data_IF_021629951531
#
_entry.id   IF_021629951531
#
_cell.length_a   1.000
_cell.length_b   1.000
_cell.length_c   1.000
_cell.angle_alpha   90.00
_cell.angle_beta   90.00
_cell.angle_gamma   90.00
#
_symmetry.space_group_name_H-M   'P 1'
#
loop_
_entity.id
_entity.type
_entity.pdbx_description
1 polymer ?
#
# COMPACT_ATOMS: atom_id res chain seq x y z
N UNK A 1 -5.65 -70.97 -31.04
CA UNK A 1 -5.70 -70.44 -31.91
C UNK A 1 -4.94 -68.73 -31.26
N UNK A 2 -4.29 -67.89 -32.42
CA UNK A 2 -3.90 -66.68 -31.40
C UNK A 2 -5.29 -65.88 -31.62
N UNK A 3 -4.96 -64.79 -30.32
CA UNK A 3 -5.94 -63.80 -30.10
C UNK A 3 -4.88 -62.82 -30.48
N UNK A 4 -6.12 -61.90 -31.52
CA UNK A 4 -5.79 -60.52 -31.98
C UNK A 4 -6.21 -59.66 -30.81
N UNK A 5 -4.92 -59.02 -30.08
CA UNK A 5 -5.39 -57.63 -29.47
C UNK A 5 -5.86 -56.69 -30.17
N UNK A 6 -6.77 -56.20 -30.42
CA UNK A 6 -7.47 -54.97 -30.83
C UNK A 6 -6.82 -53.45 -29.89
N UNK A 7 -5.55 -52.86 -29.87
CA UNK A 7 -5.57 -51.71 -29.09
C UNK A 7 -6.68 -50.88 -29.64
N UNK A 8 -7.54 -50.39 -28.31
CA UNK A 8 -8.26 -48.93 -29.22
C UNK A 8 -7.58 -47.80 -28.53
N UNK A 9 -7.02 -47.22 -29.66
CA UNK A 9 -6.68 -45.51 -29.02
C UNK A 9 -7.51 -44.61 -29.15
N UNK A 10 -8.49 -44.32 -27.59
CA UNK A 10 -8.79 -43.23 -27.29
C UNK A 10 -8.16 -42.35 -27.85
N UNK A 11 -8.57 -41.23 -28.84
CA UNK A 11 -8.00 -39.81 -28.58
C UNK A 11 -9.20 -38.88 -28.16
N UNK A 12 -8.42 -38.24 -27.00
CA UNK A 12 -9.58 -36.84 -26.70
C UNK A 12 -8.99 -36.03 -27.41
N UNK A 13 -10.27 -35.34 -28.35
CA UNK A 13 -9.33 -34.35 -28.85
C UNK A 13 -9.87 -32.87 -28.15
N UNK A 14 -8.80 -32.72 -27.53
CA UNK A 14 -8.67 -31.43 -26.56
C UNK A 14 -8.96 -30.49 -27.53
N UNK A 15 -10.33 -29.90 -27.09
CA UNK A 15 -10.75 -28.47 -27.48
C UNK A 15 -9.39 -27.32 -26.97
N UNK A 16 -9.02 -26.11 -28.10
CA UNK A 16 -8.29 -25.30 -27.36
C UNK A 16 -8.68 -24.50 -28.47
N UNK A 17 -8.24 -23.01 -27.56
CA UNK A 17 -8.90 -21.59 -28.00
C UNK A 17 -8.03 -21.03 -27.52
N UNK A 18 -7.24 -20.06 -28.57
CA UNK A 18 -6.36 -19.59 -28.86
C UNK A 18 -6.64 -17.95 -28.33
N UNK A 19 -5.72 -17.18 -26.97
CA UNK A 19 -6.01 -15.92 -26.82
C UNK A 19 -4.89 -15.02 -27.21
N UNK A 20 -5.31 -14.10 -27.66
CA UNK A 20 -3.99 -13.39 -27.97
C UNK A 20 -3.97 -12.55 -27.08
N UNK A 21 -2.36 -12.00 -26.49
CA UNK A 21 -2.26 -11.04 -25.93
C UNK A 21 -1.20 -10.19 -26.16
N UNK A 22 -1.34 -8.90 -26.18
CA UNK A 22 -0.49 -8.26 -26.79
C UNK A 22 -0.29 -7.03 -25.62
N UNK A 23 0.91 -6.57 -25.82
CA UNK A 23 1.25 -5.13 -24.71
C UNK A 23 1.81 -4.07 -25.44
N UNK A 24 1.30 -2.68 -25.58
CA UNK A 24 1.88 -1.53 -25.72
C UNK A 24 3.52 -1.01 -25.42
N UNK A 25 3.71 -0.38 -26.29
CA UNK A 25 5.13 0.26 -25.75
C UNK A 25 5.49 0.68 -24.25
N UNK A 26 6.52 0.18 -23.80
CA UNK A 26 6.60 0.63 -22.44
C UNK A 26 6.00 0.00 -21.30
N UNK A 27 5.79 -1.46 -21.30
CA UNK A 27 5.51 -2.36 -20.13
C UNK A 27 5.94 -3.85 -21.12
N UNK A 28 5.41 -4.81 -20.22
CA UNK A 28 5.27 -6.01 -20.76
C UNK A 28 3.82 -7.10 -20.34
N UNK A 29 3.51 -8.02 -20.97
CA UNK A 29 2.41 -8.72 -20.65
C UNK A 29 3.09 -10.08 -21.07
N UNK A 30 3.12 -11.22 -19.92
CA UNK A 30 3.29 -12.27 -19.82
C UNK A 30 1.67 -13.77 -19.21
N UNK A 31 1.87 -14.46 -20.63
CA UNK A 31 2.15 -14.94 -21.47
C UNK A 31 2.38 -13.92 -22.55
N UNK A 32 2.94 -13.67 -23.79
CA UNK A 32 1.90 -12.62 -25.09
C UNK A 32 2.31 -13.50 -25.67
N UNK A 33 1.55 -12.58 -27.29
CA UNK A 33 1.29 -13.45 -28.58
C UNK A 33 0.19 -14.44 -28.50
N UNK A 34 0.29 -15.53 -29.22
CA UNK A 34 -0.90 -16.49 -29.37
C UNK A 34 -0.36 -17.80 -28.45
N UNK A 35 -1.25 -17.63 -27.30
CA UNK A 35 -1.68 -18.46 -25.68
C UNK A 35 -2.66 -19.88 -26.16
N UNK A 36 -2.21 -20.88 -26.47
CA UNK A 36 -3.12 -21.85 -26.28
C UNK A 36 -3.64 -22.22 -25.21
N UNK A 37 -5.29 -22.22 -24.64
CA UNK A 37 -5.55 -22.50 -24.06
C UNK A 37 -6.76 -23.74 -23.75
N UNK A 38 -6.75 -24.63 -23.13
CA UNK A 38 -7.34 -25.91 -23.18
C UNK A 38 -9.41 -25.08 -22.99
N UNK A 39 -10.45 -25.60 -23.48
CA UNK A 39 -11.81 -25.40 -23.47
C UNK A 39 -11.87 -25.56 -21.47
N UNK A 40 -12.28 -24.32 -21.26
CA UNK A 40 -12.98 -24.46 -19.87
C UNK A 40 -11.62 -24.52 -18.73
N UNK A 41 -10.43 -24.03 -19.05
CA UNK A 41 -9.26 -23.75 -18.51
C UNK A 41 -9.25 -22.56 -18.09
N UNK A 42 -8.89 -21.95 -16.93
CA UNK A 42 -8.54 -20.53 -16.46
C UNK A 42 -6.81 -20.48 -16.58
N UNK A 43 -5.91 -18.84 -17.28
CA UNK A 43 -5.07 -18.32 -17.41
C UNK A 43 -4.58 -17.28 -16.71
N UNK A 44 -3.54 -17.28 -16.27
CA UNK A 44 -3.02 -16.11 -15.49
C UNK A 44 -2.28 -15.18 -16.89
N UNK A 45 -2.37 -14.02 -16.74
CA UNK A 45 -1.36 -13.19 -17.67
C UNK A 45 -0.91 -12.10 -16.61
N UNK A 46 0.18 -11.86 -16.62
CA UNK A 46 1.42 -10.96 -15.62
C UNK A 46 1.50 -9.77 -16.58
N UNK A 47 1.38 -8.70 -16.46
CA UNK A 47 1.23 -7.25 -16.41
C UNK A 47 2.11 -6.79 -15.52
N UNK A 48 3.64 -5.96 -16.49
CA UNK A 48 4.73 -5.24 -15.69
C UNK A 48 4.70 -4.09 -16.65
N UNK A 49 5.03 -2.90 -16.03
CA UNK A 49 4.82 -1.76 -16.84
C UNK A 49 6.46 -1.50 -16.39
N UNK A 50 6.92 -0.87 -17.66
CA UNK A 50 8.81 -0.66 -17.40
C UNK A 50 8.59 0.47 -16.01
N UNK A 51 9.80 0.82 -16.19
CA UNK A 51 10.26 2.02 -14.93
C UNK A 51 10.04 2.96 -15.46
N UNK A 52 8.72 3.75 -14.33
CA UNK A 52 8.40 5.32 -14.88
C UNK A 52 6.97 5.34 -15.39
N UNK A 53 6.23 4.05 -15.52
CA UNK A 53 5.30 3.64 -16.17
C UNK A 53 4.51 3.17 -15.73
N UNK A 54 2.81 3.11 -16.01
CA UNK A 54 1.73 2.24 -15.23
C UNK A 54 0.52 1.65 -16.04
N UNK A 55 -0.06 0.99 -15.76
CA UNK A 55 -1.26 0.73 -16.80
C UNK A 55 -1.95 1.56 -17.05
N UNK A 56 -2.51 2.12 -18.60
CA UNK A 56 -2.98 2.91 -18.76
C UNK A 56 -4.51 2.42 -19.45
N UNK A 57 -4.32 1.60 -20.11
CA UNK A 57 -5.99 0.90 -20.09
C UNK A 57 -5.64 -1.28 -20.18
N UNK A 58 -5.87 -1.70 -19.61
CA UNK A 58 -6.19 -2.97 -19.77
C UNK A 58 -7.72 -3.32 -20.59
N UNK A 59 -7.71 -4.02 -21.65
CA UNK A 59 -8.87 -4.21 -22.58
C UNK A 59 -8.61 -6.11 -22.64
N UNK A 60 -10.05 -6.57 -22.56
CA UNK A 60 -10.37 -8.34 -22.48
C UNK A 60 -11.60 -8.03 -23.36
N UNK A 61 -11.63 -8.15 -24.94
CA UNK A 61 -12.05 -8.51 -26.00
C UNK A 61 -12.75 -7.14 -26.17
N UNK A 62 -11.96 -5.96 -26.38
CA UNK A 62 -12.49 -4.56 -25.97
C UNK A 62 -12.78 -3.72 -24.80
N UNK A 63 -13.68 -4.54 -23.87
CA UNK A 63 -13.99 -4.30 -22.43
C UNK A 63 -13.00 -3.94 -21.80
N UNK A 64 -13.16 -2.82 -20.69
CA UNK A 64 -12.17 -2.19 -20.03
C UNK A 64 -11.95 -3.23 -18.87
N UNK A 65 -10.82 -3.27 -18.07
CA UNK A 65 -10.56 -3.61 -16.60
C UNK A 65 -10.37 -2.48 -15.99
N UNK A 66 -11.03 -1.72 -15.47
CA UNK A 66 -10.60 -0.64 -14.45
C UNK A 66 -9.38 -0.96 -13.58
N UNK A 67 -9.54 -2.28 -12.90
CA UNK A 67 -8.80 -2.41 -11.46
C UNK A 67 -7.71 -2.25 -12.06
N UNK A 68 -6.91 -2.10 -12.89
CA UNK A 68 -5.41 -2.19 -13.59
C UNK A 68 -5.48 -0.76 -13.65
N UNK A 69 -5.67 -0.14 -13.98
CA UNK A 69 -5.16 1.45 -14.54
C UNK A 69 -4.57 2.17 -13.56
N UNK A 70 -3.91 2.98 -13.66
CA UNK A 70 -2.96 2.83 -12.50
C UNK A 70 -1.59 2.31 -11.85
N UNK A 71 -1.97 0.72 -11.83
CA UNK A 71 -0.99 -0.01 -11.54
C UNK A 71 0.03 -0.21 -12.10
N UNK A 72 1.37 -0.28 -11.45
CA UNK A 72 2.69 -0.43 -12.10
C UNK A 72 2.99 -2.44 -12.48
N UNK A 73 2.21 -3.00 -11.96
CA UNK A 73 2.19 -4.39 -12.04
C UNK A 73 0.24 -4.81 -11.30
N UNK A 74 0.36 -5.96 -12.34
CA UNK A 74 -1.76 -6.50 -12.44
C UNK A 74 -0.79 -8.11 -12.86
N UNK A 75 -1.87 -8.93 -12.24
CA UNK A 75 -2.16 -9.92 -13.04
C UNK A 75 -4.12 -10.50 -13.25
N UNK A 76 -3.88 -10.68 -14.14
CA UNK A 76 -5.23 -10.59 -14.87
C UNK A 76 -5.01 -12.15 -14.97
N UNK A 77 -6.52 -12.99 -14.44
CA UNK A 77 -6.72 -14.42 -14.39
C UNK A 77 -7.81 -14.51 -15.67
N UNK A 78 -7.82 -14.88 -16.75
CA UNK A 78 -8.82 -14.75 -17.48
C UNK A 78 -9.40 -16.23 -17.19
N UNK A 79 -10.30 -16.42 -17.06
CA UNK A 79 -10.98 -17.79 -16.18
C UNK A 79 -12.52 -18.76 -17.40
N UNK A 80 -12.32 -20.05 -17.19
CA UNK A 80 -13.30 -20.36 -18.23
C UNK A 80 -13.33 -20.16 -19.61
N UNK A 81 -12.34 -20.38 -20.48
CA UNK A 81 -11.90 -20.08 -21.06
C UNK A 81 -12.60 -21.18 -22.51
N UNK A 82 -13.76 -20.16 -22.86
CA UNK A 82 -14.75 -20.82 -24.07
C UNK A 82 -14.76 -20.90 -25.44
N UNK A 83 -14.22 -19.27 -25.49
CA UNK A 83 -13.74 -19.17 -27.47
C UNK A 83 -12.08 -18.21 -27.13
N UNK A 84 -11.88 -17.82 -28.17
CA UNK A 84 -10.74 -17.51 -28.30
C UNK A 84 -10.87 -15.84 -28.18
N UNK A 85 -9.97 -14.84 -27.41
CA UNK A 85 -9.90 -13.71 -26.79
C UNK A 85 -8.82 -13.09 -27.60
N UNK A 86 -9.06 -11.57 -27.19
CA UNK A 86 -7.96 -11.13 -26.95
C UNK A 86 -7.44 -10.56 -25.94
N UNK A 87 -6.43 -9.76 -25.40
CA UNK A 87 -5.97 -9.19 -23.97
C UNK A 87 -5.18 -7.98 -24.85
N UNK A 88 -5.47 -6.97 -24.66
CA UNK A 88 -4.65 -5.75 -24.99
C UNK A 88 -4.81 -4.83 -24.26
N UNK A 89 -3.20 -4.77 -23.76
CA UNK A 89 -2.35 -3.30 -22.57
C UNK A 89 -1.99 -2.42 -23.15
N UNK A 90 -2.14 -1.00 -22.78
CA UNK A 90 -1.63 0.17 -23.20
C UNK A 90 -0.72 0.72 -21.85
N UNK A 91 0.49 1.23 -21.60
CA UNK A 91 1.05 2.16 -20.94
C UNK A 91 0.97 3.51 -21.14
N UNK A 92 0.96 4.62 -19.99
CA UNK A 92 1.35 5.50 -20.14
C UNK A 92 2.10 5.64 -19.28
N UNK A 93 3.18 6.95 -19.30
CA UNK A 93 4.26 7.91 -18.47
C UNK A 93 3.02 7.84 -17.06
N UNK A 94 4.03 7.05 -15.86
CA UNK A 94 3.38 7.55 -14.40
C UNK A 94 3.34 8.74 -14.79
N UNK A 95 2.26 9.59 -13.97
CA UNK A 95 2.12 10.91 -13.99
C UNK A 95 2.64 10.92 -12.44
N UNK A 96 4.01 10.55 -12.49
CA UNK A 96 4.74 10.06 -11.59
C UNK A 96 5.11 11.34 -10.56
N UNK A 97 4.56 11.20 -9.20
CA UNK A 97 4.61 11.84 -7.97
C UNK A 97 6.40 11.70 -7.59
N UNK A 98 7.47 12.82 -8.85
CA UNK A 98 8.59 13.44 -8.34
C UNK A 98 8.21 14.60 -8.22
N UNK A 99 9.28 15.67 -9.00
CA UNK A 99 9.26 16.94 -8.96
C UNK A 99 8.13 17.23 -10.21
N UNK A 100 7.56 16.89 -10.62
CA UNK A 100 6.36 16.98 -11.59
C UNK A 100 4.79 17.50 -11.22
N UNK A 101 4.63 17.08 -9.65
CA UNK A 101 3.94 17.26 -8.46
C UNK A 101 3.74 17.91 -7.80
N UNK A 102 5.56 18.75 -7.10
CA UNK A 102 5.86 19.01 -6.18
C UNK A 102 6.50 20.46 -6.83
N UNK A 103 6.90 21.58 -6.71
CA UNK A 103 7.69 22.09 -7.43
C UNK A 103 9.06 22.18 -5.91
N UNK A 104 8.64 22.42 -4.85
CA UNK A 104 9.20 22.51 -3.70
C UNK A 104 9.44 21.92 -2.59
N UNK A 105 10.12 21.73 -2.07
CA UNK A 105 10.20 20.91 -0.64
C UNK A 105 10.71 22.15 0.54
N UNK A 106 10.24 22.34 1.61
CA UNK A 106 10.80 23.23 2.23
C UNK A 106 10.76 22.34 3.96
N UNK A 107 11.92 22.85 4.24
CA UNK A 107 11.98 22.63 5.93
C UNK A 107 12.20 24.22 6.50
N UNK A 108 11.24 23.58 8.01
CA UNK A 108 11.61 23.95 8.74
C UNK A 108 11.14 24.16 10.64
N UNK A 109 11.86 24.70 11.06
CA UNK A 109 12.01 23.88 13.09
C UNK A 109 12.87 24.68 13.51
N UNK A 110 12.51 25.12 14.69
CA UNK A 110 13.41 25.86 15.55
C UNK A 110 14.34 24.67 16.21
N UNK A 111 15.87 25.12 15.77
CA UNK A 111 17.18 24.27 16.43
C UNK A 111 17.09 23.09 15.07
N UNK A 112 16.57 23.07 13.77
CA UNK A 112 16.65 22.45 12.96
C UNK A 112 16.87 22.67 11.54
N UNK A 113 18.26 21.90 11.02
CA UNK A 113 18.38 22.57 9.24
C UNK A 113 18.37 20.68 8.72
N UNK A 114 18.00 21.20 7.27
CA UNK A 114 17.87 20.49 6.28
C UNK A 114 18.43 21.08 5.08
N UNK A 115 19.22 19.94 4.82
CA UNK A 115 20.14 19.72 3.02
C UNK A 115 18.78 20.36 2.15
N UNK A 116 19.24 20.64 1.17
CA UNK A 116 17.43 20.89 0.07
C UNK A 116 17.74 18.81 -0.18
N UNK A 117 16.18 19.22 -0.78
CA UNK A 117 15.48 18.05 -1.01
C UNK A 117 15.89 17.63 -2.40
N UNK A 118 16.23 16.23 -1.81
CA UNK A 118 16.57 15.46 -3.48
C UNK A 118 15.26 15.05 -3.45
N UNK A 119 14.85 14.48 -4.85
CA UNK A 119 13.33 14.18 -5.27
C UNK A 119 13.67 12.72 -5.36
N UNK A 120 12.86 11.92 -5.13
CA UNK A 120 13.23 10.34 -5.59
C UNK A 120 12.01 10.13 -6.91
N UNK A 121 12.24 9.42 -7.68
CA UNK A 121 11.04 8.89 -8.52
C UNK A 121 10.31 7.63 -8.14
N UNK A 122 9.31 7.50 -8.20
CA UNK A 122 8.49 6.40 -7.97
C UNK A 122 8.80 4.77 -8.14
N UNK A 123 9.57 4.88 -9.35
CA UNK A 123 10.41 3.64 -9.68
C UNK A 123 11.87 3.31 -8.99
N UNK A 124 12.40 4.10 -7.99
CA UNK A 124 13.13 3.90 -7.13
C UNK A 124 12.80 2.53 -6.08
N UNK A 125 13.82 2.09 -6.03
CA UNK A 125 13.41 1.08 -4.78
C UNK A 125 13.16 1.22 -3.25
N UNK A 126 13.75 2.22 -2.84
CA UNK A 126 13.27 3.05 -1.89
C UNK A 126 11.59 3.13 -1.78
N UNK A 127 11.31 3.84 -3.20
CA UNK A 127 9.71 4.39 -2.97
C UNK A 127 8.79 2.89 -3.06
N UNK A 128 9.15 1.96 -4.18
CA UNK A 128 8.81 0.30 -3.89
C UNK A 128 8.56 -0.42 -2.83
N UNK A 129 9.62 -0.15 -1.95
CA UNK A 129 9.46 -0.68 -0.30
C UNK A 129 8.35 -0.06 0.59
N UNK A 130 8.02 1.40 0.32
CA UNK A 130 7.05 2.01 0.80
C UNK A 130 5.90 1.77 0.51
N UNK A 131 5.83 1.81 -1.01
CA UNK A 131 4.24 1.34 -1.78
C UNK A 131 3.95 0.42 -0.85
N UNK A 132 4.86 -0.76 -0.57
CA UNK A 132 4.29 -2.04 -0.28
C UNK A 132 3.56 -2.07 1.01
N UNK A 133 4.03 -1.23 2.06
CA UNK A 133 3.70 -0.92 3.29
C UNK A 133 2.31 -0.13 3.00
N UNK A 134 1.91 0.69 2.30
CA UNK A 134 0.86 2.12 2.01
C UNK A 134 -0.39 1.54 1.59
N UNK A 135 -0.07 0.28 0.91
CA UNK A 135 -1.73 -0.95 0.36
C UNK A 135 -1.87 -1.39 1.23
N UNK A 136 -2.56 -1.53 2.44
CA UNK A 136 -3.61 -2.11 3.22
C UNK A 136 -2.77 -3.20 3.65
N UNK A 137 -1.92 -3.92 3.54
CA UNK A 137 -1.15 -4.97 3.97
C UNK A 137 -0.79 -4.58 5.57
N UNK A 138 -0.30 -3.96 6.42
CA UNK A 138 0.27 -3.51 7.71
C UNK A 138 -0.47 -2.61 8.04
N UNK A 139 -0.61 -2.76 9.45
CA UNK A 139 -0.84 -1.71 10.58
C UNK A 139 0.38 -0.75 10.88
N UNK A 140 -0.41 0.44 10.73
CA UNK A 140 0.59 1.98 11.03
C UNK A 140 0.15 2.18 11.72
N UNK A 141 1.63 3.22 12.93
CA UNK A 141 0.71 4.01 13.87
C UNK A 141 0.83 5.24 13.19
N UNK A 142 -0.51 6.09 13.08
CA UNK A 142 -0.84 7.25 12.81
C UNK A 142 -0.45 8.49 13.61
N UNK A 143 0.34 9.46 12.93
CA UNK A 143 0.44 10.95 14.21
C UNK A 143 -0.65 11.98 13.64
N UNK A 144 -1.79 12.34 14.09
CA UNK A 144 -2.87 13.21 13.69
C UNK A 144 -1.93 14.56 13.06
N UNK A 145 -3.34 15.68 12.73
CA UNK A 145 -2.69 16.82 12.01
C UNK A 145 -1.85 18.01 12.85
N UNK A 146 -2.62 17.85 14.11
CA UNK A 146 -2.21 18.55 15.54
C UNK A 146 -0.36 17.77 16.14
N UNK A 147 -0.05 16.96 15.71
CA UNK A 147 1.25 15.97 16.35
C UNK A 147 0.81 15.42 17.40
N UNK A 148 -0.38 15.42 17.82
CA UNK A 148 -0.76 13.66 18.61
C UNK A 148 -1.06 12.15 18.11
N UNK A 149 0.08 11.76 18.49
CA UNK A 149 -0.19 10.25 18.46
C UNK A 149 -1.38 9.85 18.28
N UNK A 150 -2.35 9.04 17.11
CA UNK A 150 -3.64 8.64 16.44
C UNK A 150 -3.77 7.03 17.27
N UNK A 151 -4.13 6.32 16.63
CA UNK A 151 -4.69 5.11 16.77
C UNK A 151 -3.76 4.17 15.94
N UNK A 152 -3.55 2.98 15.59
CA UNK A 152 -3.49 2.27 14.51
C UNK A 152 -4.05 2.30 13.56
N UNK A 153 -3.13 2.40 12.51
CA UNK A 153 -4.49 2.37 11.35
C UNK A 153 -4.07 1.08 10.21
N UNK A 154 -5.12 1.07 9.44
CA UNK A 154 -4.26 0.52 8.11
C UNK A 154 -4.78 1.41 7.12
N UNK A 155 -3.43 1.97 6.40
CA UNK A 155 -3.57 2.63 5.48
C UNK A 155 -3.61 1.95 3.77
N UNK A 156 -4.54 2.48 3.30
CA UNK A 156 -4.89 2.42 1.76
C UNK A 156 -4.73 3.46 1.13
N UNK A 157 -3.41 3.81 0.30
CA UNK A 157 -2.99 4.64 -0.99
C UNK A 157 -3.99 4.32 -1.53
N UNK A 158 -4.40 6.12 -1.93
CA UNK A 158 -5.20 5.85 -3.80
C UNK A 158 -3.86 6.19 -5.04
N UNK A 159 -2.99 7.14 -4.14
CA UNK A 159 -1.96 7.87 -5.32
C UNK A 159 -1.04 8.37 -4.68
N UNK A 160 0.14 7.94 -5.05
CA UNK A 160 1.64 8.39 -4.70
C UNK A 160 1.86 10.09 -5.41
N UNK A 161 2.01 10.88 -4.26
CA UNK A 161 2.29 12.28 -4.46
C UNK A 161 3.67 13.08 -4.70
N UNK A 162 4.48 12.83 -3.65
CA UNK A 162 6.09 12.70 -4.05
C UNK A 162 6.93 12.07 -3.10
N UNK A 163 8.03 11.49 -3.28
CA UNK A 163 8.92 10.73 -2.68
C UNK A 163 9.90 11.94 -2.50
N UNK A 164 10.35 12.73 -1.02
CA UNK A 164 11.97 13.12 -1.16
C UNK A 164 12.74 12.51 0.24
N UNK A 165 14.44 12.76 -0.20
CA UNK A 165 14.93 12.25 0.35
C UNK A 165 15.34 13.62 1.04
N UNK A 166 15.60 13.52 2.73
CA UNK A 166 16.24 14.82 3.56
C UNK A 166 17.41 14.10 4.00
N UNK A 167 18.16 14.95 4.36
CA UNK A 167 19.01 15.51 5.50
C UNK A 167 19.15 16.20 6.33
N UNK A 168 18.78 16.14 7.74
CA UNK A 168 18.48 16.87 8.97
C UNK A 168 19.49 16.64 10.00
N UNK A 169 19.85 17.66 10.47
CA UNK A 169 20.27 18.28 11.57
C UNK A 169 19.25 18.43 12.63
N UNK A 170 19.58 18.12 13.94
CA UNK A 170 19.26 19.00 14.69
C UNK A 170 19.89 19.38 16.69
N UNK A 171 19.85 20.03 16.78
CA UNK A 171 20.33 20.40 18.06
C UNK A 171 19.71 20.08 19.19
N UNK A 172 18.07 20.07 19.49
CA UNK A 172 17.43 19.19 20.30
C UNK A 172 16.33 18.13 19.18
N UNK A 173 16.87 16.68 19.95
CA UNK A 173 16.15 16.00 19.65
C UNK A 173 14.77 16.07 20.21
N UNK A 174 14.20 16.68 20.75
CA UNK A 174 12.72 16.56 20.95
C UNK A 174 12.02 18.00 20.37
N UNK A 175 12.99 18.54 19.36
CA UNK A 175 12.59 19.29 18.46
C UNK A 175 11.34 19.07 17.56
N UNK A 176 10.49 20.34 16.85
CA UNK A 176 9.10 19.79 15.87
C UNK A 176 10.42 20.54 14.71
N UNK A 177 9.78 19.56 13.78
CA UNK A 177 10.30 19.64 11.97
C UNK A 177 9.18 19.77 11.32
N UNK A 178 8.47 21.00 10.65
CA UNK A 178 7.75 21.30 9.79
C UNK A 178 8.39 20.95 8.25
N UNK A 179 7.74 19.68 7.58
CA UNK A 179 8.42 19.80 5.70
C UNK A 179 7.10 20.66 5.13
N UNK A 180 7.02 21.17 4.32
CA UNK A 180 6.33 21.99 3.72
C UNK A 180 6.57 21.38 2.15
N UNK A 181 5.29 21.01 1.27
CA UNK A 181 5.41 20.93 0.11
C UNK A 181 4.42 21.91 -0.62
N UNK A 182 5.16 22.87 -2.03
CA UNK A 182 4.62 23.24 -2.88
C UNK A 182 4.09 22.36 -4.06
N UNK A 183 3.01 22.48 -4.34
CA UNK A 183 2.61 21.95 -5.61
C UNK A 183 3.29 22.41 -7.22
N UNK A 184 3.48 21.41 -8.15
CA UNK A 184 4.08 21.86 -9.23
C UNK A 184 3.41 23.36 -9.74
N UNK A 185 4.05 23.95 -10.66
CA UNK A 185 3.35 25.47 -11.84
C UNK A 185 1.91 24.84 -12.56
N UNK A 186 0.78 24.98 -12.05
CA UNK A 186 -0.51 24.93 -12.59
C UNK A 186 -1.09 24.03 -12.38
N UNK A 187 -0.86 23.19 -11.14
CA UNK A 187 -1.21 22.07 -10.36
C UNK A 187 -1.76 22.78 -9.07
N UNK A 188 -2.22 22.06 -7.98
CA UNK A 188 -3.12 22.34 -6.73
C UNK A 188 -3.19 20.86 -6.32
N UNK A 189 -2.95 20.93 -4.73
CA UNK A 189 -3.71 20.07 -3.76
C UNK A 189 -5.08 19.70 -3.95
N UNK A 190 -5.49 18.34 -3.58
CA UNK A 190 -7.26 18.59 -3.67
C UNK A 190 -7.77 18.47 -2.63
N UNK A 191 -8.74 19.79 -1.81
CA UNK A 191 -8.74 19.74 -0.54
C UNK A 191 -9.86 18.90 -0.44
N UNK A 192 -10.97 17.85 -0.88
CA UNK A 192 -11.57 16.61 -0.39
C UNK A 192 -10.74 15.28 -0.38
N UNK A 193 -9.40 15.46 -0.62
CA UNK A 193 -8.46 14.17 -0.33
C UNK A 193 -7.21 14.73 1.12
N UNK A 194 -7.63 13.17 1.58
CA UNK A 194 -6.37 13.61 2.39
C UNK A 194 -5.07 13.18 2.12
N UNK A 195 -3.59 13.16 3.12
CA UNK A 195 -2.45 13.67 2.49
C UNK A 195 -1.89 12.76 3.73
N UNK A 196 -0.72 11.88 3.54
CA UNK A 196 0.00 11.72 4.31
C UNK A 196 1.55 11.25 4.07
N UNK A 197 2.26 11.44 4.78
CA UNK A 197 3.69 11.02 4.89
C UNK A 197 4.05 10.42 5.78
N UNK A 198 4.39 9.30 5.30
CA UNK A 198 4.93 7.90 5.92
C UNK A 198 6.29 8.13 6.10
N UNK A 199 7.13 7.69 6.93
CA UNK A 199 8.86 8.35 7.51
C UNK A 199 9.19 6.94 8.54
N UNK A 200 9.68 6.31 8.09
CA UNK A 200 10.63 5.49 8.76
C UNK A 200 11.25 5.90 10.55
N UNK A 201 10.40 5.37 11.44
CA UNK A 201 11.16 5.46 12.75
C UNK A 201 12.43 4.81 13.02
N UNK A 202 13.49 5.56 12.92
CA UNK A 202 15.10 5.15 13.40
C UNK A 202 15.09 4.54 14.44
N UNK A 203 14.42 4.26 15.20
CA UNK A 203 14.62 3.59 16.68
C UNK A 203 13.65 1.85 16.66
N UNK A 204 12.84 2.02 16.28
CA UNK A 204 11.74 1.07 16.02
C UNK A 204 12.09 0.23 14.61
N UNK A 205 12.49 1.17 13.69
CA UNK A 205 12.60 1.19 11.99
C UNK A 205 10.87 0.27 11.49
N UNK A 206 9.84 0.69 12.48
CA UNK A 206 8.51 0.75 11.77
C UNK A 206 8.67 2.13 11.64
N UNK A 207 7.09 2.29 10.46
CA UNK A 207 6.62 3.00 9.48
C UNK A 207 5.75 4.14 10.29
N UNK A 208 5.69 5.28 10.57
CA UNK A 208 4.36 6.32 11.14
C UNK A 208 4.09 6.60 10.00
N UNK A 209 2.63 6.82 10.00
CA UNK A 209 2.23 7.68 9.33
C UNK A 209 1.19 8.93 9.81
N UNK A 210 2.01 10.29 9.44
CA UNK A 210 1.91 11.32 9.33
C UNK A 210 0.28 12.13 8.89
N UNK A 211 -0.14 12.40 9.18
CA UNK A 211 -1.37 13.34 8.28
C UNK A 211 -0.97 14.51 7.87
N UNK A 212 -1.15 14.87 7.01
CA UNK A 212 -0.91 16.52 6.25
C UNK A 212 -1.77 17.66 6.47
N UNK A 213 -1.35 18.85 7.24
CA UNK A 213 -2.24 19.88 7.19
C UNK A 213 -1.97 20.65 5.88
N UNK A 214 -3.49 20.98 4.98
CA UNK A 214 -3.20 21.58 4.37
C UNK A 214 -3.26 23.11 4.77
N UNK A 215 -2.11 23.94 4.43
CA UNK A 215 -1.60 25.82 4.27
C UNK A 215 -1.33 26.27 3.26
N UNK A 216 -2.29 27.20 3.13
CA UNK A 216 -1.98 28.15 2.16
C UNK A 216 -1.83 28.05 1.02
N UNK A 217 -2.52 26.57 0.14
CA UNK A 217 -2.61 26.33 -0.75
C UNK A 217 -1.56 24.94 -1.19
N UNK A 218 -0.66 24.90 -0.06
CA UNK A 218 0.83 23.81 0.38
C UNK A 218 -0.33 22.30 1.08
N UNK A 219 1.09 21.25 1.33
CA UNK A 219 0.36 20.59 2.65
C UNK A 219 1.93 21.02 3.35
N UNK A 220 1.69 20.60 4.66
CA UNK A 220 2.98 20.99 5.76
C UNK A 220 2.24 19.13 6.61
N UNK A 221 3.61 18.84 7.19
CA UNK A 221 3.93 17.75 7.66
C UNK A 221 4.80 17.99 9.12
N UNK A 222 4.04 17.54 9.97
CA UNK A 222 4.60 18.40 11.22
C UNK A 222 5.14 16.79 11.97
N UNK A 223 6.46 16.63 12.23
CA UNK A 223 7.21 16.05 12.87
C UNK A 223 7.70 16.16 14.14
N UNK A 224 7.51 15.12 15.48
CA UNK A 224 8.16 15.45 16.43
C UNK A 224 8.28 14.17 17.44
N UNK A 225 9.09 13.85 17.80
CA UNK A 225 10.57 14.57 18.35
C UNK A 225 11.37 14.03 16.99
N UNK A 226 12.16 15.11 16.82
CA UNK A 226 12.70 15.36 15.43
C UNK A 226 14.10 13.87 15.49
N UNK A 227 14.36 13.96 16.61
CA UNK A 227 15.38 13.00 17.02
C UNK A 227 14.79 11.57 16.28
N UNK A 228 13.64 10.90 16.50
CA UNK A 228 13.17 9.42 16.02
C UNK A 228 12.73 9.32 14.98
N UNK A 229 13.23 10.52 13.80
CA UNK A 229 12.91 10.08 12.24
C UNK A 229 14.27 10.67 11.32
N UNK A 230 15.01 11.18 11.70
CA UNK A 230 15.67 11.97 10.54
C UNK A 230 17.36 12.05 10.82
N UNK A 231 18.02 11.96 10.21
CA UNK A 231 19.76 12.09 9.65
C UNK A 231 19.73 11.86 8.21
N UNK A 232 19.13 11.06 7.26
CA UNK A 232 19.01 10.63 6.45
C UNK A 232 17.72 9.72 5.55
N UNK A 233 16.68 10.24 6.23
CA UNK A 233 15.09 9.54 5.51
C UNK A 233 14.25 9.93 4.08
N UNK A 234 14.21 8.67 3.92
CA UNK A 234 13.02 9.23 2.61
C UNK A 234 11.97 9.63 3.12
N UNK A 235 11.13 10.57 3.35
CA UNK A 235 9.58 11.21 3.33
C UNK A 235 8.74 10.55 1.86
N UNK A 236 7.65 9.97 2.31
CA UNK A 236 6.98 9.83 1.03
C UNK A 236 5.57 9.85 1.55
N UNK A 237 5.19 11.05 0.54
CA UNK A 237 3.82 11.69 0.57
C UNK A 237 2.75 10.82 -0.73
N UNK A 238 1.73 10.19 0.23
CA UNK A 238 -0.04 9.58 -0.67
C UNK A 238 -0.86 10.41 -0.15
N UNK A 239 -2.14 10.31 -1.24
CA UNK A 239 -3.30 10.37 -0.83
C UNK A 239 -3.61 9.24 -0.56
N UNK A 240 -4.87 9.19 0.53
CA UNK A 240 -5.33 7.96 0.72
C UNK A 240 -6.36 7.80 1.79
N UNK A 241 -6.69 6.59 2.38
CA UNK A 241 -7.34 7.02 3.55
C UNK A 241 -6.72 6.31 4.45
N UNK A 242 -6.79 6.30 5.64
CA UNK A 242 -6.59 5.72 7.03
C UNK A 242 -7.12 4.96 7.97
N UNK A 243 -7.69 4.52 7.70
CA UNK A 243 -8.95 3.58 8.83
C UNK A 243 -8.38 2.79 10.08
N UNK A 244 -8.62 3.08 11.27
CA UNK A 244 -8.45 2.95 12.39
C UNK A 244 -8.40 0.78 12.10
N UNK A 245 -7.44 0.54 12.83
CA UNK A 245 -7.75 -0.85 12.85
C UNK A 245 -9.31 -1.66 13.79
N UNK A 246 -9.98 -2.40 12.72
CA UNK A 246 -11.00 -2.60 13.90
C UNK A 246 -10.44 -3.65 14.47
N UNK A 247 -11.14 -3.93 15.76
CA UNK A 247 -11.07 -4.95 16.77
C UNK A 247 -12.18 -5.81 15.95
N UNK A 248 -10.82 -7.30 15.80
CA UNK A 248 -11.64 -8.46 15.17
C UNK A 248 -13.07 -8.49 15.92
N UNK A 249 -14.21 -9.06 15.26
CA UNK A 249 -15.44 -8.69 15.66
C UNK A 249 -15.33 -9.59 16.51
N UNK A 250 -15.58 -9.75 17.76
CA UNK A 250 -16.21 -10.94 18.51
C UNK A 250 -16.88 -11.49 17.65
N UNK A 251 -16.95 -12.81 17.60
CA UNK A 251 -18.52 -13.36 16.75
C UNK A 251 -19.58 -13.54 17.43
N UNK A 252 -20.60 -12.20 17.43
CA UNK A 252 -21.68 -12.05 17.87
C UNK A 252 -22.51 -13.39 18.19
N UNK A 253 -22.52 -14.27 18.37
CA UNK A 253 -23.30 -15.22 18.93
C UNK A 253 -24.82 -14.93 18.70
N UNK A 254 -25.67 -14.84 17.62
CA UNK A 254 -26.83 -15.08 18.01
C UNK A 254 -27.75 -15.66 19.16
N UNK A 255 -27.79 -15.35 19.71
CA UNK A 255 -28.70 -15.62 20.93
C UNK A 255 -29.65 -15.12 21.75
N UNK A 256 -31.20 -15.06 20.88
CA UNK A 256 -32.31 -14.74 21.27
C UNK A 256 -32.66 -15.41 23.03
N UNK A 257 -33.20 -14.77 23.32
CA UNK A 257 -34.71 -14.81 24.65
C UNK A 257 -33.96 -15.66 25.77
N UNK A 258 -34.32 -14.81 26.76
CA UNK A 258 -34.49 -15.47 28.25
C UNK A 258 -34.02 -14.77 29.27
N UNK A 259 -34.94 -14.24 30.13
CA UNK A 259 -34.77 -13.30 31.30
C UNK A 259 -33.71 -13.83 32.32
N UNK A 260 -34.02 -12.91 33.37
CA UNK A 260 -33.87 -12.89 34.69
C UNK A 260 -32.28 -12.32 35.50
N UNK A 261 -32.70 -11.41 36.78
CA UNK A 261 -31.85 -11.07 37.64
C UNK A 261 -31.46 -12.49 37.98
N UNK A 262 -30.16 -12.21 38.72
CA UNK A 262 -29.62 -12.37 40.03
C UNK A 262 -27.86 -13.01 39.58
N UNK A 263 -26.80 -12.40 40.85
CA UNK A 263 -25.90 -12.81 41.27
C UNK A 263 -25.08 -14.50 40.85
N UNK A 264 -23.35 -14.49 40.96
CA UNK A 264 -22.82 -15.60 40.41
C UNK A 264 -22.21 -15.20 40.27
N UNK A 265 -21.00 -15.37 41.79
CA UNK A 265 -19.59 -15.57 41.78
C UNK A 265 -18.93 -16.07 40.66
N UNK A 266 -17.31 -15.85 39.79
CA UNK A 266 -16.24 -16.59 40.08
C UNK A 266 -15.11 -16.49 39.15
N UNK A 267 -13.90 -15.84 39.16
CA UNK A 267 -12.93 -16.30 39.08
C UNK A 267 -12.19 -16.49 37.44
N UNK A 268 -11.10 -15.62 37.37
CA UNK A 268 -9.93 -16.05 36.68
C UNK A 268 -8.59 -15.53 37.36
N UNK A 269 -7.86 -16.02 37.37
CA UNK A 269 -6.40 -15.73 38.30
C UNK A 269 -5.81 -14.69 38.44
N UNK A 270 -5.16 -14.09 38.88
CA UNK A 270 -3.89 -13.13 38.91
C UNK A 270 -2.46 -14.07 39.67
N UNK A 271 -1.76 -14.46 38.93
CA UNK A 271 -0.64 -14.47 39.55
C UNK A 271 0.46 -13.87 39.65
N UNK A 272 0.62 -12.98 41.08
CA UNK A 272 1.72 -11.75 41.42
C UNK A 272 2.28 -12.79 42.16
N UNK A 273 3.60 -12.88 41.93
CA UNK A 273 4.60 -13.57 42.55
C UNK A 273 5.36 -11.95 43.42
N UNK A 274 5.17 -12.48 44.99
CA UNK A 274 6.16 -12.11 45.95
C UNK A 274 6.40 -10.37 46.21
N UNK A 275 6.86 -9.87 47.32
CA UNK A 275 7.32 -10.47 48.71
C UNK A 275 6.69 -10.23 49.74
N UNK A 276 6.67 -10.70 50.78
CA UNK A 276 6.23 -10.68 52.09
C UNK A 276 7.07 -10.23 52.86
N UNK A 277 7.12 -9.19 53.21
CA UNK A 277 8.35 -9.03 54.59
C UNK A 277 7.01 -9.19 55.68
N UNK A 278 7.47 -10.08 56.91
CA UNK A 278 6.28 -9.66 58.10
C UNK A 278 7.20 -9.88 58.89
N UNK A 279 7.57 -8.76 59.32
CA UNK A 279 8.15 -8.97 61.02
C UNK A 279 6.74 -8.96 61.97
N UNK A 280 7.29 -10.25 62.89
CA UNK A 280 6.41 -9.75 64.51
C UNK A 280 6.90 -10.86 65.48
N UNK A 281 7.37 -10.16 66.34
CA UNK A 281 8.18 -10.22 67.79
C UNK A 281 6.54 -11.42 68.33
N UNK A 282 6.61 -12.01 69.33
CA UNK A 282 6.83 -12.30 70.67
C UNK A 282 8.50 -13.20 71.04
#
# INVERSE_FOLDING_TARGET
>A
MPVSLYAVGLTTDEISHTITASAGDNGTIAPSGDVSVIEGASKDFKITADKGYVIDTLKVDGSEITAAAGEASFTYTLKDVTKAQSITVTFKKSETPGKDNVSEAGVSGEGVTAAEPVFIEAADEAVASHDAYADGGKELTLVKEDGSAGDTVTFKKEALVCAVKLDVTHTDPEATMTLTLSPAEGKSFDAAKKYYAMIQNKKSAAYTLFECAPAGGKLTVTVKPVGDYFSENTVVVYTGTAAGSATPDTPTTGGGSGGGCNAGMAVIALLAFAPLALRRRR
#
